data_IF_981585913065
#
_entry.id   IF_981585913065
#
_cell.length_a   1.000
_cell.length_b   1.000
_cell.length_c   1.000
_cell.angle_alpha   90.00
_cell.angle_beta   90.00
_cell.angle_gamma   90.00
#
_symmetry.space_group_name_H-M   'P 1'
#
loop_
_entity.id
_entity.type
_entity.pdbx_description
1 polymer ?
#
# COMPACT_ATOMS: atom_id res chain seq x y z
N UNK A 1 -6.39 -23.37 -24.81
CA UNK A 1 -5.18 -22.53 -24.51
C UNK A 1 -5.39 -22.00 -23.66
N UNK A 2 -4.91 -21.88 -22.25
CA UNK A 2 -5.15 -21.46 -20.87
C UNK A 2 -4.10 -19.50 -21.16
N UNK A 3 -4.96 -18.74 -21.49
CA UNK A 3 -4.90 -16.97 -21.63
C UNK A 3 -3.47 -16.99 -20.76
N UNK A 4 -2.18 -16.42 -21.05
CA UNK A 4 -1.33 -15.86 -20.55
C UNK A 4 -1.46 -14.14 -20.11
N UNK A 5 -1.12 -14.42 -19.01
CA UNK A 5 -1.36 -12.88 -18.36
C UNK A 5 0.51 -12.87 -17.42
N UNK A 6 0.75 -11.63 -17.46
CA UNK A 6 2.21 -11.07 -17.22
C UNK A 6 1.71 -9.75 -16.42
N UNK A 7 2.37 -9.77 -14.88
CA UNK A 7 2.13 -8.79 -13.99
C UNK A 7 3.12 -8.18 -14.10
N UNK A 8 3.29 -6.69 -14.38
CA UNK A 8 4.58 -6.01 -14.19
C UNK A 8 4.19 -5.45 -12.92
N UNK A 9 5.18 -5.11 -11.93
CA UNK A 9 4.85 -4.87 -10.71
C UNK A 9 5.96 -4.92 -9.06
N UNK A 10 5.45 -4.59 -8.33
CA UNK A 10 6.29 -4.77 -6.70
C UNK A 10 6.17 -6.76 -6.95
N UNK A 11 7.15 -7.41 -6.22
CA UNK A 11 6.41 -8.75 -5.87
C UNK A 11 7.83 -9.15 -4.80
N UNK A 12 7.94 -10.44 -4.20
CA UNK A 12 8.85 -10.94 -3.55
C UNK A 12 10.18 -11.08 -4.49
N UNK A 13 11.50 -10.23 -4.22
CA UNK A 13 11.76 -10.85 -2.41
C UNK A 13 11.56 -9.06 -1.87
N UNK A 14 10.45 -8.13 -3.04
CA UNK A 14 10.23 -6.43 -2.53
C UNK A 14 9.07 -6.76 -1.17
N UNK A 15 9.05 -6.04 -0.78
CA UNK A 15 8.35 -5.79 0.43
C UNK A 15 7.25 -5.13 0.29
N UNK A 16 6.08 -4.89 0.98
CA UNK A 16 4.83 -3.70 1.35
C UNK A 16 3.45 -3.97 0.54
N UNK A 17 2.92 -3.14 0.33
CA UNK A 17 1.06 -3.20 0.15
C UNK A 17 0.91 -3.70 -0.98
N UNK A 18 2.29 -3.27 -1.92
CA UNK A 18 2.18 -3.26 -3.65
C UNK A 18 2.38 -4.80 -3.71
N UNK A 19 3.38 -5.15 -3.40
CA UNK A 19 3.92 -6.22 -4.35
C UNK A 19 2.90 -7.23 -3.15
N UNK A 20 2.20 -6.79 -1.77
CA UNK A 20 1.32 -7.86 -1.31
C UNK A 20 -0.01 -7.74 -2.28
N UNK A 21 -0.28 -7.05 -2.57
CA UNK A 21 -1.42 -7.24 -3.61
C UNK A 21 -1.33 -7.51 -5.03
N UNK A 22 0.33 -7.36 -5.75
CA UNK A 22 0.32 -8.08 -6.92
C UNK A 22 0.34 -9.74 -6.78
N UNK A 23 1.34 -10.00 -6.12
CA UNK A 23 0.95 -11.37 -5.40
C UNK A 23 -0.44 -12.24 -5.27
N UNK A 24 -1.54 -11.52 -4.54
CA UNK A 24 -2.60 -12.05 -4.39
C UNK A 24 -3.14 -11.66 -6.01
N UNK A 25 -3.48 -11.02 -6.75
CA UNK A 25 -3.64 -10.80 -8.00
C UNK A 25 -3.49 -11.75 -8.60
N UNK A 26 -1.98 -12.15 -8.78
CA UNK A 26 -1.26 -13.21 -9.73
C UNK A 26 -1.91 -14.97 -8.99
N UNK A 27 -2.16 -15.05 -8.19
CA UNK A 27 -2.57 -15.57 -7.51
C UNK A 27 -4.00 -16.13 -7.86
N UNK A 28 -4.83 -14.79 -7.91
CA UNK A 28 -6.27 -15.01 -8.42
C UNK A 28 -6.56 -15.58 -9.69
N UNK A 29 -5.50 -14.76 -10.41
CA UNK A 29 -5.46 -15.06 -12.21
C UNK A 29 -5.15 -16.74 -12.23
N UNK A 30 -4.34 -17.23 -11.24
CA UNK A 30 -3.82 -18.88 -11.46
C UNK A 30 -4.98 -19.66 -11.15
N UNK A 31 -5.72 -19.37 -10.06
CA UNK A 31 -7.16 -19.85 -9.86
C UNK A 31 -7.92 -19.74 -10.93
N UNK A 32 -7.97 -18.76 -11.35
CA UNK A 32 -9.26 -18.77 -12.37
C UNK A 32 -8.52 -19.37 -13.83
N UNK A 33 -7.50 -20.31 -13.56
CA UNK A 33 -7.34 -20.55 -14.70
C UNK A 33 -5.95 -20.13 -15.59
N UNK A 34 -5.44 -18.78 -15.55
CA UNK A 34 -5.15 -18.46 -16.59
C UNK A 34 -3.34 -18.48 -15.91
N UNK A 35 -2.64 -18.94 -17.25
CA UNK A 35 -1.09 -18.48 -17.15
C UNK A 35 -0.61 -17.64 -16.72
N UNK A 36 -0.27 -17.21 -15.26
CA UNK A 36 -0.18 -16.02 -14.63
C UNK A 36 1.60 -16.20 -14.15
N UNK A 37 2.14 -15.16 -14.09
CA UNK A 37 3.88 -14.30 -13.80
C UNK A 37 3.81 -13.08 -13.13
N UNK A 38 4.78 -13.30 -12.68
CA UNK A 38 5.11 -11.43 -12.08
C UNK A 38 6.07 -11.16 -12.50
N UNK A 39 6.60 -10.15 -13.77
CA UNK A 39 7.93 -9.84 -13.75
C UNK A 39 8.28 -8.19 -12.89
N UNK A 40 8.77 -8.85 -11.73
CA UNK A 40 9.54 -8.02 -10.89
C UNK A 40 10.30 -7.14 -10.74
N UNK A 41 10.74 -6.24 -10.14
CA UNK A 41 12.03 -5.44 -10.04
C UNK A 41 13.25 -6.10 -9.19
N UNK A 42 14.82 -6.13 -9.79
CA UNK A 42 16.03 -6.69 -9.61
C UNK A 42 16.23 -5.38 -8.59
N UNK A 43 15.88 -4.21 -9.18
CA UNK A 43 16.33 -2.97 -8.64
C UNK A 43 14.84 -1.81 -8.81
N UNK A 44 14.18 -1.46 -7.70
CA UNK A 44 12.70 -0.89 -7.80
C UNK A 44 13.31 0.61 -7.21
N UNK A 45 14.03 0.98 -6.01
CA UNK A 45 14.68 2.12 -6.03
C UNK A 45 16.21 2.22 -5.46
N UNK A 46 16.83 2.86 -6.34
CA UNK A 46 18.38 3.19 -5.59
C UNK A 46 18.24 3.17 -4.03
N UNK A 47 19.22 3.01 -3.39
CA UNK A 47 18.68 3.07 -1.90
C UNK A 47 18.76 4.14 -1.11
N UNK A 48 19.66 5.27 -2.36
CA UNK A 48 19.58 6.90 -1.82
C UNK A 48 17.88 7.50 -1.76
N UNK A 49 17.43 6.67 -2.55
CA UNK A 49 15.62 7.20 -2.84
C UNK A 49 14.82 6.70 -2.23
N UNK A 50 15.24 5.17 -1.46
CA UNK A 50 14.63 4.20 -0.38
C UNK A 50 13.91 5.14 1.33
N UNK A 51 13.00 5.67 1.52
CA UNK A 51 12.83 6.05 3.26
C UNK A 51 13.09 4.86 4.16
N UNK A 52 12.80 4.09 3.75
CA UNK A 52 13.09 2.65 4.69
C UNK A 52 13.94 2.63 5.08
N UNK A 53 14.37 1.01 5.95
CA UNK A 53 15.23 0.52 6.21
C UNK A 53 16.06 -0.57 5.37
N UNK A 54 14.95 -1.46 4.49
CA UNK A 54 15.25 -2.28 3.42
C UNK A 54 13.91 -2.50 2.53
N UNK A 55 14.01 -2.45 1.31
CA UNK A 55 13.01 -2.90 0.17
C UNK A 55 12.64 -3.88 0.28
N UNK A 56 13.47 -4.90 0.93
CA UNK A 56 13.37 -6.57 0.86
C UNK A 56 12.66 -6.71 2.16
N UNK A 57 11.87 -8.63 1.73
CA UNK A 57 11.18 -9.20 2.76
C UNK A 57 12.02 -9.81 3.37
N UNK A 58 11.84 -10.03 5.01
CA UNK A 58 12.26 -11.81 5.30
C UNK A 58 11.71 -12.50 4.94
N UNK A 59 10.30 -12.44 4.77
CA UNK A 59 9.53 -13.70 4.60
C UNK A 59 10.07 -14.61 3.64
N UNK A 60 9.79 -15.76 3.86
CA UNK A 60 9.79 -16.48 2.69
C UNK A 60 9.18 -16.80 1.23
N UNK A 61 9.72 -16.85 0.17
CA UNK A 61 8.90 -16.60 -1.11
C UNK A 61 7.79 -17.25 -1.39
N UNK A 62 6.77 -16.73 -1.61
CA UNK A 62 5.07 -17.30 -2.30
C UNK A 62 5.76 -18.70 -2.95
N UNK A 63 5.41 -19.86 -2.72
CA UNK A 63 5.30 -21.33 -3.18
C UNK A 63 4.68 -21.15 -4.78
N UNK A 64 3.25 -20.54 -4.73
CA UNK A 64 2.67 -20.99 -6.05
C UNK A 64 2.01 -19.98 -6.95
N UNK A 65 3.45 -18.99 -6.79
CA UNK A 65 3.54 -17.59 -7.81
C UNK A 65 4.97 -17.54 -8.49
N UNK A 66 4.92 -17.72 -9.98
CA UNK A 66 5.94 -17.54 -10.40
C UNK A 66 6.53 -15.94 -10.76
N UNK A 67 7.46 -15.68 -9.98
CA UNK A 67 7.95 -14.40 -9.94
C UNK A 67 9.23 -14.49 -10.63
N UNK A 68 9.75 -13.66 -11.90
CA UNK A 68 10.96 -12.88 -11.94
C UNK A 68 11.64 -11.51 -11.57
N UNK A 69 12.09 -11.46 -10.66
CA UNK A 69 13.15 -10.40 -10.25
C UNK A 69 13.95 -9.85 -11.55
N UNK A 70 13.61 -9.14 -12.72
CA UNK A 70 14.32 -8.44 -13.99
C UNK A 70 14.35 -7.01 -14.07
N UNK A 71 13.44 -6.46 -13.65
CA UNK A 71 13.21 -4.98 -14.04
C UNK A 71 14.59 -4.01 -13.15
N UNK A 72 14.85 -3.57 -13.86
CA UNK A 72 16.21 -2.12 -13.50
C UNK A 72 15.39 -0.97 -13.15
N UNK A 73 14.97 -0.55 -12.45
CA UNK A 73 14.27 0.83 -12.53
C UNK A 73 15.23 2.01 -13.19
N UNK A 74 16.09 2.18 -13.55
CA UNK A 74 16.93 3.12 -13.77
C UNK A 74 18.07 2.53 -15.09
N UNK A 75 18.21 1.42 -15.52
CA UNK A 75 19.12 1.07 -16.43
C UNK A 75 18.12 0.79 -17.82
N UNK A 76 18.44 1.58 -18.76
CA UNK A 76 17.37 1.77 -20.02
C UNK A 76 17.73 0.52 -20.98
N UNK A 77 19.22 0.29 -20.81
CA UNK A 77 19.09 -1.08 -21.83
C UNK A 77 18.60 -2.32 -20.88
N UNK A 78 18.68 -2.50 -19.44
CA UNK A 78 17.44 -3.89 -19.40
C UNK A 78 16.72 -3.52 -19.62
N UNK A 79 15.60 -2.04 -19.60
CA UNK A 79 14.27 -1.60 -20.14
C UNK A 79 14.22 -2.73 -21.71
N UNK A 80 14.92 -2.20 -22.37
CA UNK A 80 15.21 -2.71 -23.82
C UNK A 80 15.12 -4.41 -23.71
N UNK A 81 15.86 -5.29 -23.13
CA UNK A 81 16.22 -6.25 -23.05
C UNK A 81 14.88 -6.59 -22.43
N UNK A 82 14.67 -6.74 -21.34
CA UNK A 82 13.11 -6.80 -20.72
C UNK A 82 12.14 -6.82 -21.70
N UNK A 83 11.59 -5.71 -22.24
CA UNK A 83 10.81 -5.59 -23.25
C UNK A 83 11.18 -6.41 -24.67
N UNK A 84 12.22 -6.60 -24.81
CA UNK A 84 12.24 -7.89 -25.78
C UNK A 84 11.93 -8.90 -25.35
N UNK A 85 12.26 -9.80 -24.59
CA UNK A 85 11.73 -10.48 -23.34
C UNK A 85 10.43 -11.29 -23.45
N UNK A 86 9.68 -10.03 -23.13
CA UNK A 86 8.10 -9.81 -23.10
C UNK A 86 7.49 -9.72 -24.50
N UNK A 87 7.99 -8.76 -25.22
CA UNK A 87 7.60 -9.14 -26.87
C UNK A 87 7.60 -10.54 -26.97
N UNK A 88 8.90 -11.57 -27.11
CA UNK A 88 8.83 -12.83 -27.12
C UNK A 88 8.17 -13.50 -26.95
N UNK A 89 8.01 -13.25 -25.33
CA UNK A 89 6.72 -14.05 -24.61
C UNK A 89 5.25 -14.11 -25.15
N UNK A 90 5.26 -13.10 -25.98
CA UNK A 90 3.60 -13.10 -26.44
C UNK A 90 3.03 -13.13 -25.59
N UNK A 91 2.64 -12.47 -24.35
CA UNK A 91 1.22 -12.79 -23.21
C UNK A 91 -0.38 -12.31 -23.84
N UNK A 92 -0.99 -12.96 -23.65
CA UNK A 92 -2.25 -12.01 -23.86
C UNK A 92 -2.48 -10.94 -23.39
N UNK A 93 -2.16 -10.75 -21.87
CA UNK A 93 -2.57 -9.95 -21.06
C UNK A 93 -1.22 -9.19 -20.29
N UNK A 94 -0.76 -8.26 -20.26
CA UNK A 94 0.30 -7.76 -19.58
C UNK A 94 -0.56 -6.51 -18.44
N UNK A 95 -0.82 -6.56 -17.15
CA UNK A 95 -1.39 -5.94 -16.44
C UNK A 95 0.07 -5.11 -15.57
N UNK A 96 0.03 -3.51 -16.01
CA UNK A 96 0.89 -3.31 -15.42
C UNK A 96 0.69 -1.92 -13.79
N UNK A 97 1.57 -2.48 -12.72
CA UNK A 97 1.31 -1.26 -11.99
C UNK A 97 1.89 -0.29 -12.18
N UNK A 98 1.30 0.99 -11.69
CA UNK A 98 1.66 2.53 -11.78
C UNK A 98 1.74 3.18 -10.40
N UNK A 99 2.85 3.77 -9.75
CA UNK A 99 2.18 4.14 -8.57
C UNK A 99 2.86 5.85 -8.49
N UNK A 100 4.36 6.00 -9.57
CA UNK A 100 4.80 7.03 -9.29
C UNK A 100 5.42 7.28 -10.57
N UNK A 101 5.32 8.57 -10.70
CA UNK A 101 6.28 9.07 -12.49
C UNK A 101 7.33 8.92 -12.51
N UNK A 102 8.32 8.40 -11.72
CA UNK A 102 9.60 8.08 -11.74
C UNK A 102 9.18 6.83 -12.48
N UNK A 103 8.78 5.88 -12.03
CA UNK A 103 8.61 4.31 -12.92
C UNK A 103 8.04 4.94 -14.44
N UNK A 104 7.95 5.81 -15.16
CA UNK A 104 7.45 6.17 -16.58
C UNK A 104 8.03 5.78 -17.41
N UNK A 105 9.57 6.15 -17.17
CA UNK A 105 10.38 6.26 -18.35
C UNK A 105 10.83 4.21 -18.59
N UNK A 106 10.64 3.76 -17.17
CA UNK A 106 11.39 1.94 -17.21
C UNK A 106 10.04 1.91 -17.82
N UNK A 107 8.90 1.51 -17.55
CA UNK A 107 7.87 1.03 -17.39
C UNK A 107 7.29 0.92 -18.65
N UNK A 108 7.14 2.59 -19.19
CA UNK A 108 7.04 3.16 -20.92
C UNK A 108 7.52 2.67 -21.74
N UNK A 109 9.05 2.74 -21.59
CA UNK A 109 10.25 1.61 -22.55
C UNK A 109 10.15 0.11 -23.00
N UNK A 110 9.51 -0.72 -21.62
CA UNK A 110 9.57 -1.89 -21.71
C UNK A 110 7.99 -2.04 -22.83
N UNK A 111 6.92 -1.00 -22.33
CA UNK A 111 5.76 -1.30 -22.68
C UNK A 111 5.69 -1.02 -24.25
N UNK A 112 6.16 0.15 -24.81
CA UNK A 112 6.45 0.48 -26.00
C UNK A 112 6.84 -0.83 -26.89
N UNK A 113 8.25 -1.47 -26.39
CA UNK A 113 8.56 -2.49 -26.83
C UNK A 113 7.71 -3.77 -27.23
N UNK A 114 6.70 -4.12 -26.31
CA UNK A 114 5.49 -4.92 -26.07
C UNK A 114 4.95 -5.00 -26.94
N UNK A 115 4.43 -3.79 -27.41
CA UNK A 115 3.28 -3.50 -28.09
C UNK A 115 3.72 -3.71 -30.02
N UNK A 116 5.00 -3.42 -29.96
CA UNK A 116 5.41 -3.85 -31.36
C UNK A 116 4.83 -5.47 -31.74
N UNK A 117 4.40 -6.38 -30.70
CA UNK A 117 4.55 -7.84 -31.10
C UNK A 117 2.76 -7.84 -31.72
N UNK A 118 1.95 -6.33 -31.79
CA UNK A 118 0.72 -6.29 -32.25
C UNK A 118 -0.60 -7.07 -31.52
N UNK A 119 0.00 -8.24 -30.49
CA UNK A 119 -0.93 -8.84 -29.72
C UNK A 119 -1.27 -8.82 -28.37
N UNK A 120 -0.33 -8.40 -27.67
CA UNK A 120 -0.47 -8.38 -26.30
C UNK A 120 -1.33 -6.92 -25.74
N UNK A 121 -2.60 -7.26 -25.05
CA UNK A 121 -3.04 -6.09 -24.49
C UNK A 121 -2.59 -5.60 -23.03
N UNK A 122 -2.34 -3.99 -22.93
CA UNK A 122 -1.57 -3.70 -22.07
C UNK A 122 -2.74 -3.02 -20.69
N UNK A 123 -2.87 -3.44 -20.15
CA UNK A 123 -3.68 -2.59 -18.68
C UNK A 123 -2.90 -2.16 -17.64
N UNK A 124 -3.20 -1.02 -17.36
CA UNK A 124 -2.76 -0.72 -16.12
C UNK A 124 -2.86 -0.15 -15.32
N UNK A 125 -3.16 -1.04 -13.79
CA UNK A 125 -3.61 -0.61 -12.48
C UNK A 125 -2.92 0.67 -12.17
N UNK A 126 -3.20 1.89 -11.71
CA UNK A 126 -2.93 2.71 -11.34
C UNK A 126 -3.46 3.20 -10.03
N UNK A 127 -2.00 3.85 -9.19
CA UNK A 127 -2.53 3.95 -7.79
C UNK A 127 -2.70 5.23 -7.54
N UNK A 128 -1.53 5.91 -8.23
CA UNK A 128 -1.66 7.18 -7.92
C UNK A 128 -0.92 7.96 -9.46
N UNK A 129 -1.36 8.96 -9.94
CA UNK A 129 -1.60 9.34 -11.42
C UNK A 129 -0.35 10.96 -11.15
N UNK A 130 -0.99 11.55 -10.38
CA UNK A 130 -0.12 12.60 -9.86
C UNK A 130 0.88 12.12 -8.80
N UNK A 131 1.95 12.64 -8.57
CA UNK A 131 2.70 12.07 -7.12
C UNK A 131 2.35 13.30 -5.88
N UNK A 132 2.29 13.12 -4.57
CA UNK A 132 2.14 13.75 -3.35
C UNK A 132 3.03 15.16 -3.31
N UNK A 133 4.25 14.61 -4.01
CA UNK A 133 4.85 15.83 -3.94
C UNK A 133 5.78 16.10 -5.67
N UNK A 134 5.59 17.11 -6.24
CA UNK A 134 5.87 17.07 -7.23
C UNK A 134 7.38 17.80 -7.86
N UNK A 135 7.69 16.90 -9.15
CA UNK A 135 8.79 16.94 -9.71
C UNK A 135 8.84 17.55 -10.80
N UNK A 136 10.12 18.26 -11.36
CA UNK A 136 10.32 18.29 -12.93
C UNK A 136 10.22 16.70 -13.61
N UNK A 137 9.27 17.20 -15.42
CA UNK A 137 8.97 15.61 -15.88
C UNK A 137 8.12 15.08 -14.88
N UNK A 138 7.77 15.43 -13.98
CA UNK A 138 6.69 14.02 -13.41
C UNK A 138 5.71 13.88 -14.64
N UNK A 139 4.87 14.74 -15.25
CA UNK A 139 3.72 14.92 -16.76
C UNK A 139 4.48 14.55 -17.36
N UNK A 140 5.40 14.64 -17.96
CA UNK A 140 6.27 13.89 -18.71
C UNK A 140 6.49 12.41 -19.15
N UNK A 141 7.25 12.10 -18.12
CA UNK A 141 6.89 10.23 -17.52
C UNK A 141 5.46 9.70 -17.29
N UNK A 142 4.61 10.12 -16.89
CA UNK A 142 3.12 9.95 -17.16
C UNK A 142 2.88 9.94 -18.41
N UNK A 143 3.02 11.30 -19.23
CA UNK A 143 2.09 10.81 -20.05
C UNK A 143 2.93 9.56 -21.34
N UNK A 144 4.54 9.25 -21.15
CA UNK A 144 4.65 8.81 -21.91
C UNK A 144 4.51 7.08 -21.22
N UNK A 145 4.14 6.86 -20.14
CA UNK A 145 3.71 5.64 -19.90
C UNK A 145 2.80 5.22 -20.50
N UNK A 146 1.30 6.49 -19.84
CA UNK A 146 0.27 5.93 -19.98
C UNK A 146 0.08 5.71 -21.90
N UNK A 147 0.41 6.73 -22.60
CA UNK A 147 0.49 6.39 -24.02
C UNK A 147 0.71 5.25 -24.41
N UNK A 148 1.33 4.29 -23.42
CA UNK A 148 1.52 2.68 -24.09
C UNK A 148 0.90 1.78 -23.97
N UNK A 149 -0.11 2.20 -22.71
CA UNK A 149 -1.53 1.29 -22.22
C UNK A 149 -2.65 1.34 -23.34
N UNK A 150 -3.02 0.08 -23.12
CA UNK A 150 -4.84 0.28 -24.24
C UNK A 150 -5.96 1.04 -22.70
N UNK A 151 -5.85 -0.01 -21.78
CA UNK A 151 -6.60 0.64 -20.90
C UNK A 151 -6.32 0.49 -19.39
N UNK A 152 -7.06 0.95 -18.32
CA UNK A 152 -6.75 1.42 -17.03
C UNK A 152 -7.94 0.84 -16.18
N UNK A 153 -7.18 1.23 -15.01
CA UNK A 153 -8.26 0.59 -13.61
C UNK A 153 -7.52 1.54 -12.90
N UNK A 154 -8.43 2.41 -11.96
CA UNK A 154 -8.28 3.02 -10.68
C UNK A 154 -8.81 2.47 -9.29
N UNK A 155 -8.17 2.35 -8.30
CA UNK A 155 -9.78 2.14 -7.03
C UNK A 155 -9.72 3.29 -6.31
N UNK A 156 -9.62 4.58 -6.74
CA UNK A 156 -10.38 5.75 -6.36
C UNK A 156 -11.04 6.82 -7.36
N UNK A 157 -12.15 7.76 -6.80
CA UNK A 157 -12.25 8.53 -7.69
C UNK A 157 -11.51 9.73 -8.32
N UNK A 158 -10.66 9.72 -6.87
CA UNK A 158 -9.77 10.84 -7.41
C UNK A 158 -8.61 10.69 -8.04
N UNK A 159 -8.50 9.33 -8.43
CA UNK A 159 -6.59 8.69 -9.11
C UNK A 159 -7.50 8.62 -11.16
N UNK A 160 -9.12 8.10 -10.74
CA UNK A 160 -9.44 8.66 -12.19
C UNK A 160 -9.67 9.79 -12.39
N UNK A 161 -9.87 10.86 -11.32
CA UNK A 161 -10.33 11.89 -12.24
C UNK A 161 -8.70 13.03 -12.43
N UNK A 162 -7.76 12.60 -11.99
CA UNK A 162 -6.26 12.82 -12.39
C UNK A 162 -5.77 11.98 -13.62
N UNK A 163 -6.21 10.90 -13.96
CA UNK A 163 -6.32 9.97 -14.91
C UNK A 163 -6.72 11.03 -16.02
N UNK A 164 -7.96 11.34 -15.99
CA UNK A 164 -8.63 11.78 -17.00
C UNK A 164 -8.22 12.85 -17.36
N UNK A 165 -7.39 13.90 -16.71
CA UNK A 165 -6.29 15.30 -16.74
C UNK A 165 -5.17 14.77 -17.75
N UNK A 166 -4.54 13.45 -18.09
CA UNK A 166 -3.52 12.78 -19.09
C UNK A 166 -4.48 11.98 -20.15
N UNK A 167 -5.00 11.51 -19.89
CA UNK A 167 -5.59 10.20 -21.00
C UNK A 167 -7.24 10.49 -20.75
N UNK A 168 -7.87 10.97 -21.95
CA UNK A 168 -9.71 11.45 -21.92
C UNK A 168 -10.19 9.81 -22.62
N UNK A 169 -9.66 9.20 -23.50
CA UNK A 169 -10.13 8.24 -24.46
C UNK A 169 -10.47 7.43 -24.31
N UNK A 170 -9.59 6.59 -23.82
CA UNK A 170 -9.04 5.31 -23.37
C UNK A 170 -10.21 4.54 -22.82
N UNK A 171 -10.52 3.29 -22.44
CA UNK A 171 -10.91 2.61 -21.71
C UNK A 171 -10.45 3.29 -20.28
N UNK A 172 -11.09 3.41 -19.10
CA UNK A 172 -10.66 3.09 -17.61
C UNK A 172 -12.32 2.81 -17.00
N UNK A 173 -11.88 2.07 -16.03
CA UNK A 173 -12.50 1.12 -15.34
C UNK A 173 -12.15 1.87 -13.61
N UNK A 174 -13.30 2.55 -13.07
CA UNK A 174 -12.84 2.41 -11.16
C UNK A 174 -13.45 1.10 -10.21
N UNK A 175 -12.56 0.61 -9.41
CA UNK A 175 -13.11 -0.79 -8.83
C UNK A 175 -12.84 -0.19 -7.43
N UNK A 176 -13.14 -0.73 -6.49
CA UNK A 176 -13.06 -0.56 -5.21
C UNK A 176 -11.91 -1.27 -4.75
N UNK A 177 -10.71 -0.64 -3.90
CA UNK A 177 -9.76 -1.21 -3.67
C UNK A 177 -10.31 -2.59 -2.92
N UNK A 178 -10.07 -4.00 -3.22
CA UNK A 178 -10.28 -5.21 -2.90
C UNK A 178 -9.84 -5.36 -1.33
N UNK A 179 -10.48 -6.27 -0.82
CA UNK A 179 -10.63 -6.74 0.59
C UNK A 179 -8.85 -7.76 0.54
N UNK A 180 -7.91 -7.49 1.55
CA UNK A 180 -6.83 -7.85 1.58
C UNK A 180 -7.55 -9.39 2.45
N UNK A 181 -7.51 -10.31 1.83
CA UNK A 181 -7.71 -11.81 2.61
C UNK A 181 -6.26 -12.75 2.88
N UNK A 182 -5.03 -12.23 2.38
CA UNK A 182 -4.05 -12.86 2.90
C UNK A 182 -2.85 -12.27 4.12
N UNK A 183 -3.99 -12.44 4.48
CA UNK A 183 -2.67 -11.57 5.88
C UNK A 183 -3.15 -12.55 6.73
N UNK A 184 -3.60 -13.50 6.61
CA UNK A 184 -4.57 -14.82 7.93
C UNK A 184 -6.30 -14.39 8.38
N UNK A 185 -6.71 -15.58 9.17
CA UNK A 185 -7.32 -15.59 9.69
C UNK A 185 -7.45 -14.68 10.68
N UNK A 186 -8.88 -13.99 10.97
CA UNK A 186 -9.17 -13.36 12.05
C UNK A 186 -9.19 -14.37 13.42
N UNK A 187 -8.07 -13.65 14.31
CA UNK A 187 -8.24 -14.65 15.93
C UNK A 187 -8.82 -13.79 16.71
N UNK A 188 -8.93 -14.46 18.38
CA UNK A 188 -9.72 -13.95 18.77
C UNK A 188 -8.38 -12.71 19.53
N UNK A 189 -9.10 -11.34 20.07
CA UNK A 189 -8.10 -10.09 20.68
C UNK A 189 -7.74 -10.75 21.73
N UNK A 190 -7.32 -11.48 22.63
CA UNK A 190 -7.08 -12.20 23.40
C UNK A 190 -5.72 -12.99 23.04
N UNK A 191 -5.90 -13.14 22.48
CA UNK A 191 -4.66 -14.61 21.30
C UNK A 191 -4.14 -13.54 20.83
N UNK A 192 -4.26 -12.64 19.82
CA UNK A 192 -3.56 -11.60 19.65
C UNK A 192 -2.93 -10.37 20.42
N UNK A 193 -3.36 -10.35 21.52
CA UNK A 193 -2.58 -9.50 22.58
C UNK A 193 -2.07 -10.46 23.31
N UNK A 194 -1.76 -11.79 23.63
CA UNK A 194 -0.80 -12.71 24.18
C UNK A 194 0.48 -12.64 22.89
N UNK A 195 -0.07 -13.29 21.73
CA UNK A 195 1.23 -13.14 20.78
C UNK A 195 2.21 -11.60 20.68
N UNK A 196 1.30 -10.37 21.03
CA UNK A 196 2.63 -9.54 20.95
C UNK A 196 3.16 -9.36 22.16
N UNK A 197 2.44 -9.61 23.38
CA UNK A 197 3.37 -9.92 24.63
C UNK A 197 4.50 -10.51 24.44
N UNK A 198 4.24 -12.07 24.31
CA UNK A 198 4.92 -12.85 23.98
C UNK A 198 6.21 -13.08 23.04
N UNK A 199 6.13 -12.47 21.85
CA UNK A 199 6.64 -12.95 20.51
C UNK A 199 7.36 -11.39 20.29
N UNK A 200 6.33 -9.44 20.64
CA UNK A 200 7.02 -8.71 19.94
C UNK A 200 7.17 -8.05 21.40
N UNK A 201 7.10 -8.14 22.65
CA UNK A 201 7.55 -7.63 24.13
C UNK A 201 6.54 -6.85 24.18
N UNK A 202 5.74 -6.84 23.33
CA UNK A 202 4.69 -5.06 23.83
C UNK A 202 3.76 -5.02 25.02
N UNK A 203 3.81 -4.27 25.59
CA UNK A 203 3.08 -4.26 26.99
C UNK A 203 1.28 -3.67 26.86
N UNK A 204 0.76 -4.73 26.58
CA UNK A 204 -0.96 -4.85 26.03
C UNK A 204 -1.33 -5.88 27.23
N UNK A 205 -2.23 -5.18 27.91
CA UNK A 205 -3.21 -6.17 28.91
C UNK A 205 -4.52 -6.33 27.93
N UNK A 206 -4.80 -7.43 28.40
CA UNK A 206 -6.24 -8.06 27.43
C UNK A 206 -7.75 -7.18 28.13
N UNK A 207 -7.38 -6.59 28.54
CA UNK A 207 -8.97 -5.64 29.21
C UNK A 207 -8.68 -4.04 28.61
N UNK A 208 -7.39 -3.94 28.56
CA UNK A 208 -6.79 -2.26 27.77
C UNK A 208 -8.33 -2.20 26.63
N UNK A 209 -8.04 -0.46 26.38
CA UNK A 209 -8.86 -0.20 24.85
C UNK A 209 -7.77 1.00 24.54
N UNK A 210 -7.74 0.09 23.25
CA UNK A 210 -6.63 0.27 22.02
C UNK A 210 -7.10 0.78 20.93
N UNK A 211 -6.58 2.30 20.55
CA UNK A 211 -6.60 2.52 19.51
C UNK A 211 -5.17 2.01 18.55
N UNK A 212 -5.43 1.92 17.07
CA UNK A 212 -4.23 1.51 16.70
C UNK A 212 -4.09 2.30 15.38
N UNK A 213 -3.01 2.66 15.18
CA UNK A 213 -2.40 3.32 13.92
C UNK A 213 -1.71 2.42 13.45
N UNK A 214 -2.11 2.28 11.65
CA UNK A 214 -1.10 1.25 11.69
C UNK A 214 -0.32 1.31 9.79
N UNK A 215 0.56 0.76 9.52
CA UNK A 215 1.59 0.81 8.75
C UNK A 215 2.44 2.03 8.22
N UNK A 216 3.23 2.23 7.39
CA UNK A 216 4.56 3.61 7.29
C UNK A 216 3.61 4.73 7.59
N UNK A 217 5.38 5.15 8.59
CA UNK A 217 4.45 6.76 9.31
C UNK A 217 4.90 8.01 8.32
N UNK A 218 4.46 8.41 8.03
CA UNK A 218 4.61 10.36 7.09
C UNK A 218 4.00 10.79 7.47
N UNK A 219 4.44 11.81 7.49
CA UNK A 219 3.50 13.08 7.73
C UNK A 219 1.97 13.48 7.29
N UNK A 220 1.81 13.09 6.40
CA UNK A 220 0.61 13.32 5.72
C UNK A 220 -0.15 12.53 6.46
N UNK A 221 0.04 11.13 7.09
CA UNK A 221 -1.09 9.85 7.77
C UNK A 221 -1.38 10.80 9.46
N UNK A 222 -0.51 12.13 9.53
CA UNK A 222 -0.88 12.28 10.65
C UNK A 222 -0.92 11.97 11.92
N UNK A 223 -0.33 10.96 11.90
CA UNK A 223 0.19 10.36 13.71
C UNK A 223 0.66 11.18 14.78
N UNK A 224 1.26 12.40 14.41
CA UNK A 224 0.97 13.84 15.45
C UNK A 224 -0.12 14.25 15.58
N UNK A 225 -1.00 14.72 15.18
CA UNK A 225 -2.72 14.92 15.40
C UNK A 225 -3.03 13.64 16.04
N UNK A 226 -2.81 12.34 16.03
CA UNK A 226 -3.56 11.62 16.98
C UNK A 226 -2.97 11.63 18.04
N UNK A 227 -1.24 11.20 18.41
CA UNK A 227 -0.59 11.55 19.22
C UNK A 227 -0.80 13.13 19.97
N UNK A 228 -1.27 14.54 19.43
CA UNK A 228 -1.92 15.35 20.28
C UNK A 228 -3.11 14.90 20.73
N UNK A 229 -4.49 14.31 20.25
CA UNK A 229 -5.49 13.91 20.80
C UNK A 229 -5.10 12.95 22.02
N UNK A 230 -4.21 12.22 21.74
CA UNK A 230 -3.95 11.24 23.31
C UNK A 230 -3.82 12.31 24.52
N UNK A 231 -3.45 13.61 24.28
CA UNK A 231 -3.32 14.44 25.36
C UNK A 231 -4.12 14.86 26.26
N UNK A 232 -5.76 14.68 25.36
CA UNK A 232 -6.68 14.74 25.99
C UNK A 232 -7.03 14.46 27.60
N UNK A 233 -8.00 15.14 28.61
CA UNK A 233 -8.12 15.11 29.63
C UNK A 233 -8.96 13.21 29.43
N UNK A 234 -10.11 13.53 28.72
CA UNK A 234 -11.20 12.29 28.44
C UNK A 234 -10.39 11.12 28.21
N UNK A 235 -10.03 11.44 26.75
CA UNK A 235 -9.05 10.11 26.61
C UNK A 235 -8.20 9.47 27.42
N UNK A 236 -7.18 10.55 28.09
CA UNK A 236 -6.53 9.80 29.31
C UNK A 236 -7.13 9.30 30.55
N UNK A 237 -8.11 9.40 31.11
CA UNK A 237 -9.24 9.35 32.20
C UNK A 237 -10.15 8.29 31.76
N UNK A 238 -10.62 7.61 30.51
CA UNK A 238 -10.88 6.82 29.74
C UNK A 238 -10.07 5.47 29.74
N UNK A 239 -8.54 5.73 30.40
CA UNK A 239 -7.65 4.56 30.32
C UNK A 239 -7.34 3.81 28.39
N UNK A 240 -7.66 5.24 27.52
CA UNK A 240 -7.53 4.35 25.98
C UNK A 240 -5.64 5.05 26.46
N UNK A 241 -5.42 4.07 25.31
CA UNK A 241 -3.84 3.42 24.76
C UNK A 241 -3.57 3.53 22.98
N UNK A 242 -2.68 4.05 22.85
CA UNK A 242 -2.65 4.11 21.06
C UNK A 242 -1.34 3.40 21.25
N UNK A 243 -1.82 2.02 20.12
CA UNK A 243 -0.60 1.40 19.10
C UNK A 243 -0.15 1.86 17.99
N UNK A 244 1.12 2.56 18.05
CA UNK A 244 1.84 2.75 16.77
C UNK A 244 2.41 1.38 16.29
N UNK A 245 1.67 0.62 14.88
CA UNK A 245 2.75 -0.40 14.59
C UNK A 245 2.66 -0.08 13.21
N UNK A 246 4.50 0.20 12.62
CA UNK A 246 4.61 0.53 11.22
C UNK A 246 6.41 1.22 11.01
N UNK A 247 6.87 1.07 10.43
CA UNK A 247 8.22 1.82 10.12
C UNK A 247 8.14 3.31 9.76
N UNK A 248 8.67 3.68 10.56
CA UNK A 248 8.85 5.34 10.08
C UNK A 248 9.21 5.58 8.40
N UNK A 249 8.91 6.13 7.44
CA UNK A 249 9.39 6.67 6.46
C UNK A 249 9.59 8.31 6.45
N UNK A 250 10.12 8.69 7.26
CA UNK A 250 10.56 10.56 7.64
C UNK A 250 11.63 10.26 9.25
N UNK A 251 11.46 11.27 9.53
CA UNK A 251 12.70 11.82 10.41
C UNK A 251 11.64 11.48 11.63
N UNK A 252 11.96 10.41 12.42
CA UNK A 252 11.67 10.20 14.09
C UNK A 252 11.39 11.39 14.82
N UNK A 253 12.56 11.90 14.86
CA UNK A 253 12.97 12.81 15.93
C UNK A 253 11.65 13.78 16.73
N UNK A 254 10.79 14.70 15.34
CA UNK A 254 9.64 15.73 15.56
C UNK A 254 8.92 14.70 16.71
N UNK A 255 8.48 13.47 16.53
CA UNK A 255 7.56 12.50 17.40
C UNK A 255 8.04 11.92 18.20
N UNK A 256 9.29 11.80 18.67
CA UNK A 256 9.71 11.88 20.15
C UNK A 256 9.84 12.92 20.66
N UNK A 257 9.95 14.22 20.38
CA UNK A 257 10.09 15.27 20.95
C UNK A 257 8.42 16.01 21.17
N UNK A 258 7.71 15.53 20.58
CA UNK A 258 6.15 15.57 20.75
C UNK A 258 5.35 14.57 21.88
N UNK A 259 6.12 13.44 21.94
CA UNK A 259 5.85 12.64 23.33
C UNK A 259 6.34 13.04 24.54
N UNK A 260 7.28 13.52 24.54
CA UNK A 260 8.15 14.16 25.47
C UNK A 260 6.91 15.71 26.16
N UNK A 261 6.81 16.26 25.02
CA UNK A 261 6.22 17.72 24.86
C UNK A 261 4.68 17.62 25.67
N UNK A 262 4.28 16.29 25.20
CA UNK A 262 2.52 16.31 25.69
C UNK A 262 2.20 15.35 26.64
N UNK A 263 3.55 14.65 27.31
CA UNK A 263 3.78 13.78 28.50
C UNK A 263 3.03 12.75 28.29
N UNK A 264 2.46 11.83 27.11
CA UNK A 264 1.78 10.78 26.59
C UNK A 264 2.58 9.69 26.71
N UNK A 265 3.67 9.32 26.82
CA UNK A 265 4.83 8.06 26.70
C UNK A 265 3.66 6.90 27.74
N UNK A 266 3.26 7.32 28.11
CA UNK A 266 2.36 6.27 29.00
C UNK A 266 1.31 5.85 28.20
N UNK A 267 0.73 6.09 27.44
CA UNK A 267 -0.66 5.99 26.78
C UNK A 267 0.20 5.30 25.27
N UNK A 268 1.39 5.16 25.12
CA UNK A 268 1.84 5.08 24.10
C UNK A 268 2.17 3.57 23.59
N UNK A 269 2.33 2.40 22.66
CA UNK A 269 2.67 1.10 22.51
C UNK A 269 3.40 1.61 20.99
N UNK A 270 4.44 1.36 21.05
CA UNK A 270 5.28 1.80 20.05
C UNK A 270 5.92 0.31 19.19
N UNK A 271 5.57 0.36 18.17
CA UNK A 271 6.28 -0.66 17.57
C UNK A 271 6.25 -0.51 15.89
N UNK A 272 7.52 0.26 15.72
CA UNK A 272 8.07 1.25 14.81
C UNK A 272 8.71 0.25 13.76
N UNK A 273 9.59 -1.07 13.74
CA UNK A 273 9.59 -1.33 12.64
C UNK A 273 8.84 -1.94 11.47
N UNK A 274 9.17 -2.30 10.72
CA UNK A 274 8.54 -3.22 9.77
C UNK A 274 7.75 -4.14 10.13
N UNK A 275 6.38 -4.38 9.79
CA UNK A 275 5.83 -5.58 10.42
C UNK A 275 5.65 -6.13 9.37
N UNK A 276 5.66 -7.53 9.59
CA UNK A 276 5.59 -8.85 8.37
C UNK A 276 4.46 -8.78 8.19
N UNK A 277 3.99 -9.57 6.64
CA UNK A 277 2.41 -9.83 6.61
C UNK A 277 2.28 -11.09 7.10
N UNK A 278 2.97 -11.90 8.04
CA UNK A 278 2.64 -13.27 9.24
C UNK A 278 2.13 -12.35 10.23
N UNK A 279 2.46 -10.98 10.81
CA UNK A 279 2.33 -10.62 11.96
C UNK A 279 1.14 -9.60 11.90
N UNK A 280 0.67 -9.31 10.43
CA UNK A 280 -0.31 -8.09 10.36
C UNK A 280 -1.60 -8.07 11.29
N UNK A 281 -1.79 -9.67 10.99
CA UNK A 281 -3.36 -10.03 12.02
C UNK A 281 -3.07 -9.83 13.72
N UNK A 282 -1.97 -9.90 13.83
CA UNK A 282 -1.69 -9.67 15.72
C UNK A 282 -2.16 -8.43 16.00
N UNK A 283 -1.32 -7.45 15.16
CA UNK A 283 -1.69 -5.82 15.09
C UNK A 283 -3.35 -5.87 14.79
N UNK A 284 -3.92 -5.81 14.65
CA UNK A 284 -5.45 -5.56 14.15
C UNK A 284 -6.42 -6.33 14.79
N UNK A 285 -6.28 -7.58 14.86
CA UNK A 285 -7.07 -8.56 15.97
C UNK A 285 -6.88 -7.84 17.65
N UNK A 286 -5.70 -7.27 18.02
CA UNK A 286 -5.69 -6.99 19.13
C UNK A 286 -6.01 -5.32 19.48
N UNK A 287 -6.56 -4.82 18.35
CA UNK A 287 -7.07 -3.06 18.51
C UNK A 287 -8.99 -3.47 18.67
N UNK A 288 -8.97 -2.11 19.07
CA UNK A 288 -10.27 -2.01 19.35
C UNK A 288 -11.22 -1.20 18.35
N UNK A 289 -10.32 -0.10 17.53
CA UNK A 289 -10.41 0.63 16.22
C UNK A 289 -9.34 0.97 15.54
N UNK A 290 -9.19 0.74 14.42
CA UNK A 290 -8.23 1.45 13.39
C UNK A 290 -8.21 3.18 13.13
N UNK A 291 -7.04 3.92 13.58
CA UNK A 291 -7.57 5.21 13.28
C UNK A 291 -6.64 6.00 11.77
N UNK A 292 -7.11 6.17 11.44
CA UNK A 292 -6.11 7.07 9.75
C UNK A 292 -6.33 8.59 9.72
N UNK A 293 -6.20 9.05 11.01
CA UNK A 293 -6.21 10.78 11.00
C UNK A 293 -5.55 11.48 9.59
N UNK A 294 -5.47 11.07 8.67
CA UNK A 294 -4.63 11.21 6.98
C UNK A 294 -4.62 12.98 7.14
N UNK A 295 -4.20 13.76 6.60
CA UNK A 295 -4.33 15.01 6.21
C UNK A 295 -4.45 15.30 4.47
N UNK A 296 -3.77 13.95 3.91
CA UNK A 296 -4.16 13.68 2.54
C UNK A 296 -4.16 11.92 2.22
N UNK A 297 -5.03 12.14 1.33
CA UNK A 297 -4.98 10.27 0.90
C UNK A 297 -5.89 10.72 -0.69
N UNK A 298 -4.91 9.61 -1.72
CA UNK A 298 -6.06 9.40 -2.62
C UNK A 298 -6.62 7.86 -2.53
N UNK A 299 -6.09 6.95 -1.47
CA UNK A 299 -6.70 5.82 -0.98
C UNK A 299 -5.81 5.20 0.37
N UNK A 300 -6.22 4.28 0.55
CA UNK A 300 -5.72 3.26 1.85
C UNK A 300 -5.59 2.33 1.74
N UNK A 301 -4.54 1.65 1.80
CA UNK A 301 -4.30 -0.06 1.82
C UNK A 301 -5.10 -0.98 3.40
N UNK A 302 -4.85 0.11 4.47
CA UNK A 302 -5.20 0.55 5.58
C UNK A 302 -7.00 -0.01 5.69
N UNK A 303 -7.66 0.37 5.09
CA UNK A 303 -9.36 0.65 5.27
C UNK A 303 -9.53 -0.76 4.73
N UNK A 304 -9.68 -1.47 3.64
CA UNK A 304 -9.75 -2.50 3.14
C UNK A 304 -9.27 -3.16 4.21
N UNK A 305 -7.73 -3.62 4.47
CA UNK A 305 -7.55 -4.50 5.75
C UNK A 305 -8.14 -4.56 7.17
N UNK A 306 -8.34 -3.04 7.60
CA UNK A 306 -9.48 -2.99 8.65
C UNK A 306 -10.66 -4.04 8.34
N UNK A 307 -11.51 -3.55 7.59
CA UNK A 307 -12.51 -4.24 6.82
C UNK A 307 -12.43 -6.04 6.91
N UNK A 308 -11.36 -6.48 6.13
CA UNK A 308 -11.22 -7.96 6.36
C UNK A 308 -11.07 -8.53 8.04
N UNK A 309 -10.06 -7.54 8.61
CA UNK A 309 -10.44 -8.33 10.12
C UNK A 309 -11.36 -7.38 11.17
N UNK A 310 -12.52 -6.85 10.46
CA UNK A 310 -14.10 -6.59 10.91
C UNK A 310 -13.40 -5.31 12.21
N UNK A 311 -12.48 -4.61 11.93
CA UNK A 311 -12.49 -3.60 13.04
C UNK A 311 -13.07 -2.13 12.75
N UNK A 312 -13.78 -1.50 12.98
CA UNK A 312 -14.31 -0.09 13.55
C UNK A 312 -13.18 0.71 12.45
N UNK A 313 -13.50 1.66 12.51
CA UNK A 313 -12.38 2.65 12.24
C UNK A 313 -12.94 4.05 12.64
N UNK A 314 -12.09 4.80 12.49
CA UNK A 314 -11.94 6.75 12.36
C UNK A 314 -11.01 7.19 11.33
N UNK A 315 -11.94 8.16 10.47
CA UNK A 315 -10.85 8.41 9.56
C UNK A 315 -11.02 9.73 9.16
N UNK A 316 -10.29 10.47 8.76
CA UNK A 316 -10.47 11.57 8.54
C UNK A 316 -11.70 12.14 7.05
N UNK A 317 -12.13 13.13 7.13
CA UNK A 317 -12.33 13.47 5.78
C UNK A 317 -11.96 14.00 4.74
N UNK A 318 -10.93 13.12 4.33
CA UNK A 318 -9.85 13.64 3.45
C UNK A 318 -10.28 12.37 2.14
N UNK A 319 -9.70 12.93 0.98
CA UNK A 319 -9.59 12.61 -0.32
C UNK A 319 -11.12 10.37 -0.39
N UNK A 320 -10.20 9.64 -0.89
CA UNK A 320 -11.05 8.70 -0.88
C UNK A 320 -11.03 8.09 0.33
N UNK A 321 -11.02 8.13 1.55
CA UNK A 321 -11.27 7.85 2.98
C UNK A 321 -12.81 7.58 3.68
N UNK A 322 -13.57 9.28 2.78
CA UNK A 322 -15.09 9.05 3.23
C UNK A 322 -15.82 8.08 2.59
N UNK A 323 -15.57 8.18 1.31
CA UNK A 323 -16.11 6.83 0.17
C UNK A 323 -16.17 5.61 0.51
N UNK A 324 -15.58 5.22 1.65
CA UNK A 324 -14.95 3.93 2.01
C UNK A 324 -15.68 3.49 3.38
N UNK A 325 -15.76 4.73 4.00
CA UNK A 325 -15.92 4.03 5.51
C UNK A 325 -17.03 5.20 6.11
N UNK A 326 -18.59 4.59 6.25
CA UNK A 326 -19.88 5.14 6.36
C UNK A 326 -20.10 5.61 7.42
N UNK A 327 -20.41 6.70 7.51
CA UNK A 327 -20.34 7.88 9.04
C UNK A 327 -21.03 7.16 9.42
N UNK A 328 -21.25 6.61 11.02
CA UNK A 328 -21.83 5.82 12.06
C UNK A 328 -22.41 4.97 11.46
N UNK A 329 -21.97 4.20 10.30
CA UNK A 329 -22.49 2.78 9.97
C UNK A 329 -20.92 1.90 10.04
N UNK A 330 -20.25 1.90 9.15
CA UNK A 330 -18.97 1.43 9.40
C UNK A 330 -17.75 1.69 10.44
N UNK A 331 -17.75 2.79 10.61
CA UNK A 331 -16.99 4.09 11.55
C UNK A 331 -17.29 5.31 11.15
N UNK A 332 -16.17 6.04 12.19
CA UNK A 332 -16.38 7.40 11.92
C UNK A 332 -15.71 8.64 10.89
N UNK A 333 -16.13 9.03 10.71
CA UNK A 333 -15.23 10.13 9.65
C UNK A 333 -15.72 11.38 10.28
N UNK A 334 -14.29 12.34 10.80
CA UNK A 334 -14.01 13.39 11.39
C UNK A 334 -13.24 14.59 10.59
N UNK A 335 -13.03 15.59 11.05
CA UNK A 335 -12.06 16.67 10.62
C UNK A 335 -10.22 16.23 10.92
N UNK A 336 -9.53 15.99 10.07
CA UNK A 336 -7.93 16.09 10.30
C UNK A 336 -7.67 16.58 12.07
N UNK A 337 -8.41 16.73 12.74
CA UNK A 337 -7.84 17.63 13.77
C UNK A 337 -7.68 16.85 15.27
N UNK A 338 -6.66 17.52 16.20
CA UNK A 338 -7.02 16.86 17.09
C UNK A 338 -8.05 17.00 18.32
N UNK A 339 -8.69 17.41 18.31
CA UNK A 339 -10.29 18.07 18.88
C UNK A 339 -10.82 16.98 18.36
#
# INVERSE_FOLDING_TARGET
LNKRIIIIGPAYPLRGGLATFDQRLAKEFSNEGYDCSIFSFSLQYPSFLFPGTTQYSSDPPPADIKIFSKINSINPINWLNVGSELKKLSPDIIVVRYWLPFMGMALGTILKKVKKNKHTKIVAITDNILPHEKRPGDNSFTRYFLKNCDAFITMSERVMEDLRQFEKQKPAKQVLHPLYDNFGEIISKREARNFLREQSGLQIANGEKIILFFGFIRRYKGLDILMESMSDARIKAAGIRLLVAGEFYEDEKPYKELIKKLDIGKSLILKTDFISDAEVKYFLCAADVVMQPYRNATQSGVTPLAYHFEKPMIVSNVGGLPSLVHHEKTGLVAAPDPQ
#
